data_IF_862695850173
#
_entry.id   IF_862695850173
#
_cell.length_a   1.000
_cell.length_b   1.000
_cell.length_c   1.000
_cell.angle_alpha   90.00
_cell.angle_beta   90.00
_cell.angle_gamma   90.00
#
_symmetry.space_group_name_H-M   'P 1'
#
loop_
_entity.id
_entity.type
_entity.pdbx_description
1 polymer ?
#
# COMPACT_ATOMS: atom_id res chain seq x y z
N UNK A 1 24.54 9.89 6.95
CA UNK A 1 23.96 9.09 5.19
C UNK A 1 25.47 9.40 4.76
N UNK A 2 25.30 10.77 4.26
CA UNK A 2 26.05 10.80 2.93
C UNK A 2 28.00 9.84 3.30
N UNK A 3 28.38 10.21 4.52
CA UNK A 3 29.79 9.38 4.70
C UNK A 3 29.72 7.60 3.98
N UNK A 4 28.69 7.16 4.87
CA UNK A 4 28.22 5.95 4.82
C UNK A 4 28.05 5.28 3.11
N UNK A 5 27.01 5.96 2.80
CA UNK A 5 27.20 6.31 1.09
C UNK A 5 28.15 6.35 0.04
N UNK A 6 29.47 7.39 1.02
CA UNK A 6 31.04 7.69 0.29
C UNK A 6 31.53 6.07 0.64
N UNK A 7 31.59 5.42 1.85
CA UNK A 7 32.37 4.41 1.72
C UNK A 7 31.82 3.37 1.45
N UNK A 8 30.12 3.08 1.37
CA UNK A 8 30.08 1.77 0.13
C UNK A 8 30.39 2.08 -1.07
N UNK A 9 30.45 3.25 -1.67
CA UNK A 9 31.29 3.51 -2.96
C UNK A 9 32.95 3.16 -3.16
N UNK A 10 33.56 3.45 -2.15
CA UNK A 10 34.41 2.91 -1.92
C UNK A 10 35.37 2.25 -2.26
N UNK A 11 34.25 0.91 -1.10
CA UNK A 11 34.22 -0.47 -1.11
C UNK A 11 34.43 -1.22 -2.29
N UNK A 12 33.03 -0.88 -2.70
CA UNK A 12 32.18 -1.44 -3.93
C UNK A 12 33.35 -0.98 -5.46
N UNK A 13 33.79 -0.02 -5.21
CA UNK A 13 34.99 0.63 -6.65
C UNK A 13 36.21 -0.25 -5.95
N UNK A 14 36.66 -0.50 -5.25
CA UNK A 14 38.21 -1.47 -4.49
C UNK A 14 37.55 -3.08 -4.84
N UNK A 15 36.71 -3.30 -4.50
CA UNK A 15 35.90 -5.03 -5.15
C UNK A 15 35.74 -5.11 -6.57
N UNK A 16 35.12 -3.78 -7.11
CA UNK A 16 35.46 -3.94 -8.47
C UNK A 16 36.64 -4.03 -9.65
N UNK A 17 37.41 -3.22 -8.54
CA UNK A 17 38.80 -3.58 -8.92
C UNK A 17 39.51 -4.25 -9.08
N UNK A 18 39.36 -5.31 -7.74
CA UNK A 18 40.26 -6.09 -7.89
C UNK A 18 39.44 -7.38 -8.44
N UNK A 19 37.90 -7.74 -8.67
CA UNK A 19 37.66 -8.49 -9.55
C UNK A 19 38.23 -8.61 -10.97
N UNK A 20 38.00 -6.93 -11.29
CA UNK A 20 38.97 -7.07 -12.46
C UNK A 20 39.86 -7.33 -12.94
N UNK A 21 40.82 -7.22 -12.20
CA UNK A 21 42.14 -8.09 -11.91
C UNK A 21 42.78 -9.03 -11.72
N UNK A 22 41.46 -9.99 -11.13
CA UNK A 22 41.32 -11.36 -11.09
C UNK A 22 40.79 -12.34 -12.63
N UNK A 23 39.95 -11.08 -13.64
CA UNK A 23 39.33 -11.08 -14.24
C UNK A 23 40.68 -11.66 -15.73
N UNK A 24 41.32 -10.13 -15.30
CA UNK A 24 42.51 -9.71 -16.33
C UNK A 24 43.52 -10.58 -16.00
N UNK A 25 44.04 -11.52 -14.98
CA UNK A 25 44.74 -12.21 -14.51
C UNK A 25 44.05 -13.75 -14.97
N UNK A 26 43.56 -13.59 -15.15
CA UNK A 26 42.84 -15.37 -16.26
C UNK A 26 42.36 -16.02 -14.58
N UNK A 27 42.24 -15.48 -13.72
CA UNK A 27 42.20 -16.20 -12.18
C UNK A 27 40.57 -16.62 -11.92
N UNK A 28 39.53 -15.44 -12.81
CA UNK A 28 38.21 -15.49 -12.47
C UNK A 28 37.48 -15.85 -13.93
N UNK A 29 36.57 -16.03 -14.20
CA UNK A 29 35.45 -16.40 -15.72
C UNK A 29 34.66 -14.50 -15.79
N UNK A 30 34.64 -14.11 -16.53
CA UNK A 30 33.65 -12.70 -16.63
C UNK A 30 32.38 -13.41 -16.39
N UNK A 31 31.71 -13.21 -15.10
CA UNK A 31 29.77 -13.45 -14.83
C UNK A 31 28.92 -12.16 -15.68
N UNK A 32 29.33 -12.26 -16.70
CA UNK A 32 28.36 -11.76 -17.55
C UNK A 32 26.74 -11.78 -16.89
N UNK A 33 26.50 -10.49 -16.82
CA UNK A 33 25.17 -10.22 -15.94
C UNK A 33 23.92 -10.87 -16.70
N UNK A 34 24.35 -10.73 -18.18
CA UNK A 34 22.83 -11.45 -19.12
C UNK A 34 23.15 -12.66 -18.82
N UNK A 35 24.17 -13.32 -18.39
CA UNK A 35 23.85 -15.34 -17.71
C UNK A 35 23.33 -15.34 -16.71
N UNK A 36 23.32 -14.52 -15.82
CA UNK A 36 22.93 -14.65 -14.55
C UNK A 36 21.12 -13.73 -14.36
N UNK A 37 21.03 -13.08 -15.30
CA UNK A 37 19.63 -12.94 -15.99
C UNK A 37 18.20 -13.84 -16.66
N UNK A 38 19.61 -14.47 -18.08
CA UNK A 38 18.97 -15.57 -18.59
C UNK A 38 18.92 -16.81 -17.42
N UNK A 39 19.73 -17.07 -16.33
CA UNK A 39 19.63 -18.24 -15.32
C UNK A 39 18.12 -17.62 -14.23
N UNK A 40 17.73 -16.51 -14.43
CA UNK A 40 16.88 -16.04 -13.39
C UNK A 40 15.74 -16.56 -14.21
N UNK A 41 15.27 -15.39 -15.55
CA UNK A 41 13.76 -15.57 -16.19
C UNK A 41 13.77 -17.56 -16.50
N UNK A 42 15.21 -18.16 -16.95
CA UNK A 42 14.30 -19.24 -16.80
C UNK A 42 14.34 -20.04 -16.32
N UNK A 43 14.36 -19.99 -15.27
CA UNK A 43 14.23 -20.53 -13.67
C UNK A 43 12.30 -20.63 -13.37
N UNK A 44 12.03 -18.84 -13.31
CA UNK A 44 10.86 -18.46 -13.83
C UNK A 44 10.03 -19.40 -14.49
N UNK A 45 10.25 -19.37 -15.61
CA UNK A 45 9.46 -20.00 -16.52
C UNK A 45 9.34 -21.65 -16.23
N UNK A 46 10.26 -22.26 -15.99
CA UNK A 46 10.52 -23.76 -15.32
C UNK A 46 9.23 -24.13 -14.60
N UNK A 47 8.90 -22.74 -13.10
CA UNK A 47 8.04 -22.87 -12.22
C UNK A 47 6.96 -22.70 -13.23
N UNK A 48 6.72 -22.13 -14.02
CA UNK A 48 5.39 -21.59 -14.66
C UNK A 48 4.89 -23.00 -15.58
N UNK A 49 5.80 -23.89 -15.98
CA UNK A 49 5.07 -24.63 -16.80
C UNK A 49 5.07 -26.14 -15.63
N UNK A 50 5.92 -26.23 -14.73
CA UNK A 50 5.67 -26.68 -13.54
C UNK A 50 4.02 -26.93 -12.66
N UNK A 51 3.12 -27.82 -13.50
CA UNK A 51 1.84 -27.61 -13.17
C UNK A 51 1.91 -27.93 -11.41
N UNK A 52 1.59 -27.31 -10.92
CA UNK A 52 1.38 -27.56 -9.22
C UNK A 52 -0.43 -27.60 -9.05
N UNK A 53 -0.47 -28.73 -8.61
CA UNK A 53 -2.02 -29.05 -8.26
C UNK A 53 -2.75 -28.07 -7.12
N UNK A 54 -3.87 -27.35 -7.95
CA UNK A 54 -4.42 -26.67 -6.88
C UNK A 54 -4.32 -26.13 -5.54
N UNK A 55 -4.65 -28.01 -5.09
CA UNK A 55 -4.91 -28.56 -3.49
C UNK A 55 -4.03 -27.81 -2.93
N UNK A 56 -2.38 -28.45 -3.68
CA UNK A 56 -0.93 -28.77 -2.79
C UNK A 56 -0.62 -27.12 -2.36
N UNK A 57 -1.26 -26.25 -3.71
CA UNK A 57 -0.77 -24.59 -3.47
C UNK A 57 -1.57 -24.17 -2.17
N UNK A 58 -3.19 -24.25 -2.37
CA UNK A 58 -3.43 -24.19 -0.80
C UNK A 58 -3.26 -24.58 0.67
N UNK A 59 -2.85 -25.49 0.64
CA UNK A 59 -1.97 -26.69 1.71
C UNK A 59 -0.83 -25.54 2.00
N UNK A 60 0.42 -25.37 0.92
CA UNK A 60 1.27 -24.89 1.21
C UNK A 60 1.37 -23.29 1.70
N UNK A 61 0.03 -22.76 0.78
CA UNK A 61 -0.44 -21.64 1.98
C UNK A 61 -0.81 -21.65 3.38
N UNK A 62 -1.37 -22.47 3.77
CA UNK A 62 -1.94 -22.68 5.17
C UNK A 62 -0.81 -23.19 5.80
N UNK A 63 -0.18 -24.00 5.31
CA UNK A 63 1.59 -24.17 6.06
C UNK A 63 2.11 -23.03 6.64
N UNK A 64 2.15 -22.21 5.85
CA UNK A 64 3.26 -20.55 5.97
C UNK A 64 2.55 -19.80 6.91
N UNK A 65 3.55 -19.94 7.80
CA UNK A 65 3.41 -18.87 9.20
C UNK A 65 2.74 -17.63 8.92
N UNK A 66 1.80 -16.98 9.94
CA UNK A 66 1.30 -15.91 9.93
C UNK A 66 1.36 -14.56 9.47
N UNK A 67 3.28 -14.71 9.43
CA UNK A 67 3.69 -13.68 9.60
C UNK A 67 4.46 -13.52 7.81
N UNK A 68 4.64 -14.96 7.57
CA UNK A 68 4.69 -14.78 6.34
C UNK A 68 3.91 -15.37 5.15
N UNK A 69 3.02 -15.40 5.52
CA UNK A 69 1.48 -14.99 4.89
C UNK A 69 0.96 -13.10 4.55
N UNK A 70 1.50 -13.26 5.59
CA UNK A 70 0.77 -11.33 5.79
C UNK A 70 1.51 -10.04 5.20
N UNK A 71 3.26 -10.87 5.80
CA UNK A 71 4.14 -9.39 5.73
C UNK A 71 5.08 -9.03 4.58
N UNK A 72 5.70 -10.55 4.25
CA UNK A 72 6.57 -11.12 3.34
C UNK A 72 6.87 -12.23 2.84
N UNK A 73 6.33 -12.87 1.79
CA UNK A 73 6.34 -14.06 0.88
C UNK A 73 7.57 -13.68 0.08
N UNK A 74 8.60 -14.43 0.69
CA UNK A 74 10.15 -14.47 0.02
C UNK A 74 9.84 -15.50 -1.55
N UNK A 75 10.19 -14.97 -2.89
CA UNK A 75 10.06 -15.24 -4.42
C UNK A 75 11.71 -15.17 -4.70
N UNK A 76 12.40 -16.95 -4.63
CA UNK A 76 13.77 -16.24 -5.46
C UNK A 76 13.68 -16.01 -6.84
N UNK A 77 12.87 -16.23 -7.88
CA UNK A 77 12.53 -16.03 -8.58
C UNK A 77 11.98 -14.53 -8.75
N UNK A 78 11.79 -13.74 -7.73
CA UNK A 78 11.77 -12.35 -8.42
C UNK A 78 12.77 -11.31 -8.29
N UNK A 79 13.02 -10.45 -9.16
CA UNK A 79 13.68 -9.21 -9.01
C UNK A 79 13.39 -8.14 -8.66
N UNK A 80 13.58 -7.25 -7.90
CA UNK A 80 13.18 -5.72 -7.94
C UNK A 80 14.05 -4.86 -9.05
N UNK A 81 13.39 -3.83 -10.02
CA UNK A 81 14.08 -3.40 -10.42
C UNK A 81 14.96 -2.19 -9.69
N UNK A 82 16.07 -2.41 -9.96
CA UNK A 82 16.64 -1.39 -9.31
C UNK A 82 16.03 0.15 -8.95
N UNK A 83 15.77 0.93 -10.08
CA UNK A 83 14.98 1.87 -9.92
C UNK A 83 13.94 1.93 -8.19
N UNK A 84 12.67 0.87 -8.03
CA UNK A 84 12.80 0.64 -7.06
C UNK A 84 13.29 0.54 -5.44
N UNK A 85 14.23 0.08 -5.77
CA UNK A 85 15.42 -0.50 -4.58
C UNK A 85 15.84 1.25 -4.19
N UNK A 86 16.22 1.78 -5.17
CA UNK A 86 17.04 3.13 -5.36
C UNK A 86 16.27 4.55 -4.27
N UNK A 87 14.81 4.11 -5.23
CA UNK A 87 13.95 5.13 -4.23
C UNK A 87 13.35 4.72 -3.08
N UNK A 88 13.64 3.22 -2.73
CA UNK A 88 13.18 3.26 -1.47
C UNK A 88 14.20 3.73 -0.25
N UNK A 89 15.40 3.48 -0.40
CA UNK A 89 16.49 3.84 -0.11
C UNK A 89 16.53 5.36 0.21
N UNK A 90 16.67 5.73 -0.49
CA UNK A 90 16.50 7.38 -0.88
C UNK A 90 15.66 8.07 -0.43
N UNK A 91 14.35 7.41 -0.30
CA UNK A 91 13.14 7.52 0.59
C UNK A 91 13.32 7.29 2.26
N UNK A 92 14.12 6.39 2.71
CA UNK A 92 14.24 6.23 3.79
C UNK A 92 15.95 7.51 4.47
N UNK A 93 16.69 7.97 3.56
CA UNK A 93 17.64 9.00 3.76
C UNK A 93 16.62 10.45 3.55
N UNK A 94 15.85 10.52 2.67
CA UNK A 94 15.41 11.60 3.02
C UNK A 94 14.36 11.90 3.99
N UNK A 95 14.12 10.53 4.64
CA UNK A 95 12.70 10.64 6.03
C UNK A 95 13.79 10.70 6.82
N UNK A 96 14.47 10.41 6.86
CA UNK A 96 15.60 10.39 8.25
C UNK A 96 16.06 11.88 8.08
N UNK A 97 16.86 12.43 7.26
CA UNK A 97 16.86 13.99 7.44
C UNK A 97 15.71 14.94 7.98
N UNK A 98 14.16 14.67 7.03
CA UNK A 98 12.93 15.44 7.91
C UNK A 98 13.03 14.92 8.85
N UNK A 99 13.23 13.85 9.58
CA UNK A 99 12.61 13.75 10.76
C UNK A 99 13.68 14.56 11.88
N UNK A 100 15.05 13.88 11.61
CA UNK A 100 15.99 14.50 12.63
C UNK A 100 16.02 16.32 12.58
N UNK A 101 15.28 16.97 11.32
CA UNK A 101 15.12 18.43 11.25
C UNK A 101 14.20 18.75 12.11
N UNK A 102 13.08 17.65 12.53
CA UNK A 102 11.72 17.58 13.34
C UNK A 102 12.09 17.68 14.81
N UNK A 103 13.12 16.70 14.79
CA UNK A 103 13.90 16.17 16.18
C UNK A 103 14.40 17.69 16.75
N UNK A 104 15.49 17.98 15.83
CA UNK A 104 16.21 19.42 16.30
C UNK A 104 15.64 20.67 16.58
N UNK A 105 14.53 21.15 15.99
CA UNK A 105 13.49 22.13 15.47
C UNK A 105 12.73 21.83 17.40
N UNK A 106 12.43 21.01 17.65
CA UNK A 106 11.53 20.32 18.53
C UNK A 106 12.29 20.39 20.36
N UNK A 107 14.09 20.40 19.89
CA UNK A 107 15.04 20.35 21.27
C UNK A 107 15.00 21.56 21.23
N UNK A 108 15.03 22.96 20.21
CA UNK A 108 15.17 24.22 20.38
C UNK A 108 13.68 24.51 20.53
N UNK A 109 12.82 24.61 20.02
CA UNK A 109 11.48 24.94 20.96
C UNK A 109 11.45 24.39 22.41
N UNK A 110 11.99 23.76 23.01
CA UNK A 110 11.70 22.99 24.15
C UNK A 110 12.13 23.73 25.08
N UNK A 111 13.77 24.50 24.64
CA UNK A 111 14.33 25.06 25.52
C UNK A 111 13.77 26.59 25.46
N UNK A 112 13.74 26.83 24.59
CA UNK A 112 12.70 28.99 24.54
C UNK A 112 11.80 28.68 25.23
N UNK A 113 10.84 27.41 25.30
CA UNK A 113 9.59 27.23 26.39
C UNK A 113 10.23 27.07 27.33
N UNK A 114 11.10 26.59 27.89
CA UNK A 114 11.54 26.44 29.15
C UNK A 114 12.23 27.68 30.13
N UNK A 115 12.89 28.15 28.99
CA UNK A 115 13.25 29.67 29.73
C UNK A 115 12.30 30.34 29.86
N UNK A 116 10.88 30.62 28.85
CA UNK A 116 10.29 31.32 29.11
C UNK A 116 8.98 30.74 29.98
N UNK A 117 8.97 29.45 30.52
CA UNK A 117 8.06 29.03 31.94
C UNK A 117 8.52 29.34 33.42
N UNK A 118 10.21 29.35 32.83
CA UNK A 118 10.88 30.00 34.51
C UNK A 118 10.59 31.56 34.59
N UNK A 119 10.40 32.02 33.31
CA UNK A 119 10.25 33.62 33.42
C UNK A 119 9.27 33.54 33.93
N UNK A 120 8.05 33.27 33.32
CA UNK A 120 6.78 33.24 33.84
C UNK A 120 6.44 32.77 35.12
N UNK A 121 7.10 31.95 35.83
CA UNK A 121 6.99 31.66 37.27
C UNK A 121 7.51 33.10 38.22
N UNK A 122 8.75 33.75 37.37
CA UNK A 122 9.07 34.85 38.00
C UNK A 122 8.23 35.51 38.49
N UNK A 123 7.15 35.89 37.41
CA UNK A 123 6.17 37.03 37.17
C UNK A 123 4.59 36.58 37.93
N UNK A 124 4.96 35.50 38.31
CA UNK A 124 3.86 35.17 38.83
C UNK A 124 3.94 35.54 40.50
N UNK A 125 5.20 34.84 40.62
CA UNK A 125 5.89 34.73 42.56
C UNK A 125 5.78 35.88 42.46
N UNK A 126 5.96 37.15 41.69
CA UNK A 126 6.16 38.35 42.14
C UNK A 126 4.82 39.13 42.89
N UNK A 127 3.80 39.08 42.98
CA UNK A 127 2.60 39.33 43.39
C UNK A 127 1.89 40.36 42.71
N UNK A 128 2.31 40.69 41.59
CA UNK A 128 1.64 42.15 40.91
C UNK A 128 0.66 41.71 39.69
N UNK A 129 -0.02 40.48 39.68
CA UNK A 129 -0.90 40.22 38.68
C UNK A 129 -1.89 39.70 39.00
N UNK A 130 -3.48 40.94 39.03
CA UNK A 130 -4.52 39.86 39.20
C UNK A 130 -5.08 38.60 39.16
N UNK A 131 -5.86 38.17 40.01
CA UNK A 131 -6.08 36.83 40.56
C UNK A 131 -7.02 35.62 38.55
N UNK A 132 -7.56 36.96 38.15
CA UNK A 132 -7.43 36.11 36.92
C UNK A 132 -6.85 36.06 35.27
N UNK A 133 -5.67 36.70 35.67
CA UNK A 133 -4.41 36.53 34.25
C UNK A 133 -3.54 34.93 35.02
N UNK A 134 -3.80 34.92 36.74
CA UNK A 134 -2.64 33.65 36.54
C UNK A 134 -3.22 32.43 36.20
N UNK A 135 -4.50 32.46 36.31
CA UNK A 135 -5.73 31.51 36.33
C UNK A 135 -5.20 31.08 34.57
N UNK A 136 -5.35 31.82 33.58
CA UNK A 136 -4.72 31.96 32.34
C UNK A 136 -3.38 31.63 31.88
N UNK A 137 -2.62 32.02 32.49
CA UNK A 137 -1.39 31.76 32.75
C UNK A 137 -0.71 30.53 32.92
N UNK A 138 -1.33 30.15 33.68
CA UNK A 138 -1.19 28.25 34.61
C UNK A 138 -1.76 27.55 33.27
N UNK A 139 -3.08 27.86 32.80
CA UNK A 139 -3.45 27.41 31.21
C UNK A 139 -2.78 27.06 30.40
N UNK A 140 -1.98 28.04 30.16
CA UNK A 140 -1.40 28.46 29.26
C UNK A 140 0.03 27.36 29.40
N UNK A 141 0.60 27.42 30.46
CA UNK A 141 1.95 26.73 30.60
C UNK A 141 1.46 25.22 30.43
N UNK A 142 0.49 24.54 31.16
CA UNK A 142 -0.29 23.15 31.17
C UNK A 142 -0.26 22.91 29.30
N UNK A 143 -0.63 23.78 28.55
CA UNK A 143 -0.95 23.73 27.31
C UNK A 143 0.59 23.33 26.28
N UNK A 144 1.30 24.26 26.77
CA UNK A 144 2.92 24.07 26.23
C UNK A 144 3.38 22.74 26.48
N UNK A 145 3.29 22.31 28.16
CA UNK A 145 4.15 21.04 27.94
C UNK A 145 3.07 19.89 27.41
N UNK A 146 1.97 19.86 27.33
CA UNK A 146 1.23 18.60 27.00
C UNK A 146 1.31 18.67 25.52
N UNK A 147 1.29 19.89 24.78
CA UNK A 147 1.82 19.44 23.45
C UNK A 147 2.87 19.42 22.35
N UNK A 148 4.04 19.66 23.66
CA UNK A 148 5.44 19.49 23.25
C UNK A 148 5.92 18.17 23.42
N UNK A 149 4.79 17.67 24.73
CA UNK A 149 5.12 15.63 24.40
C UNK A 149 4.23 15.17 23.71
N UNK A 150 3.00 15.97 23.07
CA UNK A 150 2.08 15.10 22.36
C UNK A 150 2.64 15.54 20.84
N UNK A 151 3.84 16.59 20.20
CA UNK A 151 4.19 16.78 19.04
C UNK A 151 5.30 15.58 19.18
N UNK A 152 6.07 15.05 20.83
CA UNK A 152 7.22 14.40 20.63
C UNK A 152 6.84 12.83 20.22
N UNK A 153 5.33 12.45 20.55
CA UNK A 153 4.68 10.99 20.76
C UNK A 153 4.54 10.71 18.85
N UNK A 154 3.75 12.26 18.36
CA UNK A 154 3.95 11.85 17.08
C UNK A 154 4.91 11.67 16.08
N UNK A 155 5.96 12.65 16.46
CA UNK A 155 6.71 12.73 15.45
C UNK A 155 7.30 11.25 15.58
N UNK A 156 7.71 10.18 16.80
CA UNK A 156 8.19 8.85 16.33
C UNK A 156 7.20 7.72 15.66
N UNK A 157 5.89 8.20 16.22
CA UNK A 157 5.02 7.64 15.54
C UNK A 157 4.39 7.68 13.78
N UNK A 158 4.65 9.05 13.49
CA UNK A 158 4.74 9.32 11.97
C UNK A 158 6.00 8.33 11.90
N UNK A 159 6.97 8.77 11.50
CA UNK A 159 8.29 8.31 11.53
C UNK A 159 8.47 6.83 11.12
N UNK A 160 7.76 5.90 12.19
CA UNK A 160 7.46 4.78 12.41
C UNK A 160 6.71 4.00 10.76
N UNK A 161 5.62 4.65 11.25
CA UNK A 161 4.49 4.88 9.81
C UNK A 161 4.56 4.90 8.46
N UNK A 162 5.59 6.03 8.36
CA UNK A 162 6.51 6.31 7.17
C UNK A 162 7.16 5.23 6.52
N UNK A 163 8.27 4.73 7.53
CA UNK A 163 9.14 3.75 7.18
C UNK A 163 8.18 2.42 6.60
N UNK A 164 7.37 1.91 7.65
CA UNK A 164 6.61 1.00 7.33
C UNK A 164 5.92 0.98 5.92
N UNK A 165 5.04 2.33 5.92
CA UNK A 165 4.31 2.68 4.16
C UNK A 165 5.98 2.27 3.37
N UNK A 166 7.40 2.87 3.33
CA UNK A 166 8.41 2.32 2.18
C UNK A 166 8.45 0.91 2.26
N UNK A 167 8.12 0.06 3.18
CA UNK A 167 8.46 -1.25 2.91
C UNK A 167 7.17 -1.68 2.22
N UNK A 168 5.90 -1.64 2.62
CA UNK A 168 4.53 -1.94 2.00
C UNK A 168 4.40 -1.32 0.48
N UNK A 169 5.28 -0.12 -0.04
CA UNK A 169 5.01 -0.43 -1.32
C UNK A 169 5.72 -1.29 -2.19
N UNK A 170 6.94 -1.64 -1.66
CA UNK A 170 7.99 -2.43 -2.37
C UNK A 170 7.25 -3.82 -2.37
N UNK A 171 6.50 -4.24 -1.20
CA UNK A 171 5.71 -5.78 -1.52
C UNK A 171 4.35 -5.34 -2.16
N UNK A 172 3.91 -4.48 -2.32
CA UNK A 172 2.72 -3.52 -3.42
C UNK A 172 3.05 -4.21 -4.34
N UNK A 173 4.46 -3.69 -4.84
CA UNK A 173 5.04 -3.37 -6.66
C UNK A 173 4.97 -5.16 -6.84
N UNK A 174 5.63 -5.51 -6.10
CA UNK A 174 5.85 -7.10 -6.47
C UNK A 174 4.52 -7.96 -6.57
N UNK A 175 3.22 -7.44 -5.64
CA UNK A 175 1.87 -7.91 -5.87
C UNK A 175 1.46 -7.93 -7.33
N UNK A 176 1.56 -6.14 -7.53
CA UNK A 176 0.71 -5.62 -8.60
C UNK A 176 1.54 -6.44 -9.95
N UNK A 177 2.69 -5.97 -10.02
CA UNK A 177 3.57 -6.49 -11.26
C UNK A 177 3.00 -8.14 -11.62
N UNK A 178 3.04 -9.16 -10.74
CA UNK A 178 2.72 -10.07 -10.58
C UNK A 178 1.58 -10.55 -11.13
N UNK A 179 0.55 -9.75 -10.59
CA UNK A 179 -1.01 -9.99 -10.97
C UNK A 179 -0.63 -9.82 -12.43
N UNK A 180 -0.35 -8.37 -13.34
CA UNK A 180 0.21 -7.71 -14.37
C UNK A 180 0.55 -8.74 -15.39
N UNK A 181 1.77 -9.47 -14.71
CA UNK A 181 2.21 -10.65 -15.64
C UNK A 181 1.39 -11.74 -16.07
N UNK A 182 0.44 -12.18 -15.20
CA UNK A 182 -0.82 -12.98 -15.36
C UNK A 182 -2.11 -12.07 -16.24
N UNK A 183 -2.12 -10.97 -16.40
CA UNK A 183 -2.69 -10.34 -17.42
C UNK A 183 -4.08 -10.17 -16.50
N UNK A 184 -4.10 -10.30 -15.14
CA UNK A 184 -5.07 -9.64 -14.35
C UNK A 184 -5.00 -8.05 -14.24
N UNK A 185 -6.32 -7.65 -14.89
CA UNK A 185 -6.27 -6.17 -14.52
C UNK A 185 -7.24 -4.98 -13.86
N UNK A 186 -7.88 -5.73 -13.19
CA UNK A 186 -8.58 -6.15 -12.08
C UNK A 186 -8.85 -4.77 -11.36
N UNK A 187 -7.68 -4.57 -10.55
CA UNK A 187 -6.96 -3.56 -9.80
C UNK A 187 -7.11 -1.98 -10.77
N UNK A 188 -6.95 -1.96 -11.79
CA UNK A 188 -6.13 -1.07 -13.33
C UNK A 188 -7.57 0.19 -13.15
N UNK A 189 -7.41 1.33 -13.36
CA UNK A 189 -8.59 2.07 -13.76
C UNK A 189 -9.57 1.65 -14.72
N UNK A 190 -10.49 2.10 -15.33
CA UNK A 190 -11.74 1.64 -16.34
C UNK A 190 -11.37 2.19 -17.25
N UNK A 191 -10.37 3.74 -17.08
CA UNK A 191 -9.74 4.43 -18.16
C UNK A 191 -8.56 4.27 -18.25
N UNK A 192 -7.87 3.57 -18.78
CA UNK A 192 -6.46 3.36 -19.27
C UNK A 192 -5.75 4.62 -19.79
N UNK A 193 -4.46 5.34 -19.32
CA UNK A 193 -3.81 5.96 -19.97
C UNK A 193 -3.00 6.04 -21.08
N UNK A 194 -3.20 7.11 -21.52
CA UNK A 194 -2.27 6.93 -22.78
C UNK A 194 -1.07 6.58 -23.12
N UNK A 195 -0.21 5.82 -24.14
CA UNK A 195 0.77 5.97 -24.24
C UNK A 195 2.41 7.15 -23.61
N UNK A 196 2.00 8.49 -23.90
CA UNK A 196 2.83 9.28 -23.92
C UNK A 196 2.72 9.57 -22.25
N UNK A 197 2.05 9.80 -21.92
CA UNK A 197 1.90 9.84 -20.01
C UNK A 197 2.23 8.69 -19.71
N UNK A 198 2.24 7.71 -19.83
CA UNK A 198 2.33 6.54 -18.99
C UNK A 198 4.04 6.62 -19.19
N UNK A 199 4.57 6.93 -20.25
CA UNK A 199 5.81 6.73 -20.06
C UNK A 199 6.43 8.16 -19.45
N UNK A 200 5.94 9.03 -19.67
CA UNK A 200 6.18 9.96 -18.71
C UNK A 200 5.84 10.38 -17.27
N UNK A 201 4.67 9.14 -16.86
CA UNK A 201 4.74 8.81 -15.60
C UNK A 201 5.95 8.13 -15.01
N UNK A 202 6.38 6.92 -15.58
CA UNK A 202 7.70 5.92 -15.82
C UNK A 202 8.41 6.66 -15.09
N UNK A 203 8.69 7.60 -15.54
CA UNK A 203 10.70 9.04 -15.62
C UNK A 203 9.87 9.92 -14.49
N UNK A 204 8.98 9.78 -13.99
CA UNK A 204 8.52 11.09 -12.73
C UNK A 204 8.30 10.55 -11.58
N UNK A 205 7.68 9.12 -11.44
CA UNK A 205 7.84 8.14 -10.27
C UNK A 205 8.72 8.25 -9.48
N UNK A 206 10.00 8.22 -9.67
CA UNK A 206 11.06 8.35 -8.46
C UNK A 206 11.05 9.70 -7.68
N UNK A 207 11.21 10.78 -8.49
CA UNK A 207 10.93 12.02 -7.71
C UNK A 207 9.26 12.14 -7.29
N UNK A 208 8.56 11.93 -7.40
CA UNK A 208 6.78 12.27 -6.94
C UNK A 208 7.19 11.36 -5.84
N UNK A 209 7.23 10.01 -5.93
CA UNK A 209 7.34 8.83 -4.99
C UNK A 209 7.79 9.84 -2.99
N UNK A 210 9.16 10.09 -3.83
CA UNK A 210 9.66 10.79 -2.36
C UNK A 210 9.34 12.29 -1.91
N UNK A 211 8.71 12.99 -2.98
CA UNK A 211 8.14 14.03 -2.46
C UNK A 211 6.65 13.76 -1.65
N UNK A 212 6.33 12.62 -2.26
CA UNK A 212 4.56 12.33 -1.61
C UNK A 212 4.48 11.85 -0.12
N UNK A 213 5.93 10.92 -0.28
CA UNK A 213 6.22 10.51 1.26
C UNK A 213 7.08 11.35 2.26
N UNK A 214 7.53 12.60 2.05
CA UNK A 214 7.64 13.79 2.52
C UNK A 214 6.68 14.50 3.32
N UNK A 215 6.17 15.11 2.24
CA UNK A 215 4.52 15.61 2.42
C UNK A 215 3.61 14.86 3.29
N UNK A 216 3.79 13.72 2.88
CA UNK A 216 2.60 12.60 3.65
C UNK A 216 2.89 12.60 5.02
N UNK A 217 4.33 12.48 5.28
CA UNK A 217 5.02 12.98 6.57
C UNK A 217 4.31 13.43 6.85
N UNK A 218 4.46 14.69 6.80
CA UNK A 218 4.04 16.50 7.68
C UNK A 218 2.23 15.95 8.19
N UNK A 219 2.09 15.63 6.94
CA UNK A 219 0.38 15.64 7.00
C UNK A 219 -0.08 14.40 7.98
N UNK A 220 0.73 13.47 7.82
CA UNK A 220 0.39 12.56 9.11
C UNK A 220 0.56 12.76 10.48
N UNK A 221 2.16 13.49 10.47
CA UNK A 221 2.34 14.13 11.83
C UNK A 221 1.63 14.98 12.33
N UNK A 222 0.72 16.12 11.62
CA UNK A 222 0.17 16.98 11.82
C UNK A 222 -1.33 16.68 11.96
N UNK A 223 -1.37 15.51 11.51
CA UNK A 223 -2.71 14.65 12.02
C UNK A 223 -2.93 13.82 13.34
N UNK A 224 -1.71 13.19 13.73
CA UNK A 224 -1.45 12.52 14.59
C UNK A 224 -0.91 13.16 15.99
N UNK A 225 -0.57 14.40 15.58
CA UNK A 225 -0.80 15.34 16.87
C UNK A 225 -2.23 16.23 17.26
N UNK A 226 -2.43 16.37 16.25
CA UNK A 226 -3.87 16.84 16.53
C UNK A 226 -4.99 15.81 17.24
N UNK A 227 -5.28 14.69 17.07
CA UNK A 227 -5.30 13.53 17.56
C UNK A 227 -5.07 13.09 18.95
N UNK A 228 -3.51 13.41 18.80
CA UNK A 228 -2.87 13.19 20.53
C UNK A 228 -3.26 14.51 21.28
N UNK A 229 -3.54 15.43 20.88
CA UNK A 229 -3.85 16.48 21.69
C UNK A 229 -5.26 16.02 22.51
N UNK A 230 -6.12 16.13 21.21
CA UNK A 230 -7.24 15.94 21.58
C UNK A 230 -8.02 14.62 22.57
N UNK A 231 -6.70 13.57 22.62
CA UNK A 231 -6.76 12.15 23.64
C UNK A 231 -6.37 13.08 24.69
N UNK A 232 -5.40 13.82 25.13
CA UNK A 232 -4.95 14.36 26.23
C UNK A 232 -5.70 14.72 26.83
N UNK A 233 -6.60 15.98 25.99
CA UNK A 233 -7.43 17.08 26.69
C UNK A 233 -8.85 16.43 26.94
N UNK A 234 -9.12 15.21 26.30
CA UNK A 234 -10.64 14.57 26.10
C UNK A 234 -10.55 13.88 27.61
N UNK A 235 -9.02 12.73 27.56
CA UNK A 235 -9.36 11.49 28.64
C UNK A 235 -8.25 11.91 29.59
N UNK A 236 -6.86 12.10 29.22
CA UNK A 236 -5.70 12.04 29.97
C UNK A 236 -5.93 13.07 30.83
N UNK A 237 -6.14 14.51 30.83
CA UNK A 237 -6.11 15.36 31.88
C UNK A 237 -6.77 15.05 32.89
N UNK A 238 -8.33 15.11 32.50
CA UNK A 238 -9.28 14.52 33.27
C UNK A 238 -9.10 13.12 34.36
N UNK A 239 -8.51 12.13 34.06
CA UNK A 239 -7.97 11.10 34.46
C UNK A 239 -6.91 11.50 35.82
N UNK A 240 -5.53 12.31 34.88
CA UNK A 240 -5.08 12.74 35.96
C UNK A 240 -5.52 13.58 37.23
N UNK A 241 -6.29 14.48 36.82
CA UNK A 241 -6.69 15.10 38.04
C UNK A 241 -7.95 14.83 38.68
N UNK A 242 -8.29 13.30 38.97
CA UNK A 242 -9.03 13.15 39.83
C UNK A 242 -10.56 13.03 39.04
N UNK A 243 -10.48 14.12 37.76
CA UNK A 243 -12.04 14.38 37.55
C UNK A 243 -12.82 13.76 36.65
N UNK A 244 -11.69 12.27 36.52
CA UNK A 244 -12.49 11.50 35.01
C UNK A 244 -13.70 11.00 35.55
N UNK A 245 -14.19 10.82 36.65
CA UNK A 245 -15.77 10.75 37.31
C UNK A 245 -16.56 11.56 36.84
N UNK A 246 -16.52 13.24 36.96
CA UNK A 246 -16.98 14.20 36.12
C UNK A 246 -17.36 14.52 34.68
N UNK A 247 -16.04 13.93 34.58
CA UNK A 247 -16.25 13.84 33.18
C UNK A 247 -17.06 12.62 32.34
N UNK A 248 -16.71 11.78 32.83
CA UNK A 248 -17.87 10.11 32.76
C UNK A 248 -19.55 11.13 33.19
N UNK A 249 -19.47 11.70 34.02
CA UNK A 249 -21.00 12.36 34.26
C UNK A 249 -21.47 13.55 33.13
N UNK A 250 -20.44 14.12 32.91
CA UNK A 250 -20.93 15.10 31.46
C UNK A 250 -21.17 14.77 30.19
N UNK A 251 -20.42 13.36 30.40
CA UNK A 251 -21.02 11.89 28.82
C UNK A 251 -21.89 11.51 29.44
N UNK A 252 -22.39 11.25 30.39
CA UNK A 252 -23.48 10.52 31.15
C UNK A 252 -25.17 11.09 30.34
N UNK A 253 -24.84 12.52 30.60
CA UNK A 253 -25.95 13.64 30.11
C UNK A 253 -26.09 13.60 28.58
N UNK A 254 -25.38 12.73 27.73
CA UNK A 254 -25.24 12.23 26.21
C UNK A 254 -24.86 10.67 26.30
N UNK A 255 -24.99 9.88 27.02
CA UNK A 255 -24.78 8.61 27.01
C UNK A 255 -26.11 7.93 26.72
N UNK A 256 -27.31 8.43 27.41
CA UNK A 256 -28.31 8.36 27.32
C UNK A 256 -29.08 8.10 25.86
N UNK A 257 -28.86 9.33 25.04
CA UNK A 257 -29.29 10.14 24.38
C UNK A 257 -28.43 9.00 22.61
N UNK A 258 -27.70 8.60 23.18
CA UNK A 258 -26.25 7.49 22.15
C UNK A 258 -27.02 6.78 22.24
N UNK A 259 -27.45 6.18 23.28
CA UNK A 259 -28.01 4.73 23.68
C UNK A 259 -29.49 4.23 23.06
N UNK A 260 -29.95 5.44 23.40
CA UNK A 260 -31.43 5.32 22.64
C UNK A 260 -31.29 5.31 20.92
N UNK A 261 -30.37 6.22 20.57
CA UNK A 261 -30.13 6.22 19.02
C UNK A 261 -29.90 4.82 18.43
N UNK A 262 -28.68 3.93 19.29
CA UNK A 262 -28.34 2.86 18.69
C UNK A 262 -29.27 2.00 18.89
N UNK A 263 -30.47 2.07 19.80
CA UNK A 263 -31.10 1.01 20.37
C UNK A 263 -32.44 1.14 19.65
N UNK A 264 -32.64 2.15 19.18
CA UNK A 264 -33.55 3.05 17.92
C UNK A 264 -33.37 1.73 16.48
N UNK A 265 -32.16 2.14 16.16
CA UNK A 265 -31.43 1.60 14.66
C UNK A 265 -31.10 0.03 15.17
N UNK A 266 -31.23 -0.57 16.07
CA UNK A 266 -31.08 -2.23 16.58
C UNK A 266 -32.65 -2.67 16.45
N UNK A 267 -33.52 -1.68 16.82
CA UNK A 267 -34.98 -2.35 17.04
C UNK A 267 -35.70 -1.92 15.32
N UNK A 268 -35.15 -1.29 14.74
CA UNK A 268 -35.00 -1.24 13.19
C UNK A 268 -34.74 -2.21 12.50
N UNK A 269 -33.59 -2.93 12.57
CA UNK A 269 -33.41 -4.00 12.22
C UNK A 269 -33.93 -5.32 12.97
N UNK A 270 -34.18 -5.29 13.64
CA UNK A 270 -34.76 -6.86 14.09
C UNK A 270 -36.35 -6.42 14.00
N UNK A 271 -36.70 -5.68 14.06
CA UNK A 271 -38.33 -5.26 13.37
C UNK A 271 -38.46 -6.18 11.66
N UNK A 272 -37.51 -5.24 10.66
CA UNK A 272 -37.01 -5.74 9.40
C UNK A 272 -36.77 -7.25 8.77
N UNK A 273 -36.24 -7.87 9.74
CA UNK A 273 -35.51 -9.28 9.55
C UNK A 273 -36.56 -10.04 10.24
N UNK A 274 -37.78 -9.88 11.31
CA UNK A 274 -38.86 -10.52 12.12
C UNK A 274 -40.28 -10.31 11.22
N UNK A 275 -40.49 -9.37 11.09
CA UNK A 275 -42.03 -8.53 9.91
C UNK A 275 -42.08 -8.61 9.28
N UNK A 276 -40.91 -8.04 8.24
CA UNK A 276 -41.07 -7.37 6.82
C UNK A 276 -40.26 -8.71 6.24
N UNK A 277 -39.22 -9.10 6.18
CA UNK A 277 -38.48 -10.35 5.13
C UNK A 277 -39.00 -11.19 5.18
N UNK A 278 -38.76 -11.94 4.16
CA UNK A 278 -39.76 -12.84 3.67
C UNK A 278 -38.58 -14.65 3.96
N UNK A 279 -39.76 -15.52 4.52
CA UNK A 279 -38.96 -16.66 4.87
C UNK A 279 -38.19 -16.87 3.76
N UNK A 280 -37.18 -18.02 3.88
CA UNK A 280 -36.17 -19.03 3.21
C UNK A 280 -37.45 -19.43 2.24
N UNK A 281 -36.91 -19.47 0.74
CA UNK A 281 -37.88 -19.97 -0.47
C UNK A 281 -37.29 -21.58 0.11
N UNK A 282 -36.15 -22.17 0.09
CA UNK A 282 -35.32 -23.05 -0.39
C UNK A 282 -34.93 -23.20 1.23
N UNK A 283 -35.03 -24.93 1.88
CA UNK A 283 -34.13 -24.73 3.49
C UNK A 283 -32.37 -24.87 2.91
N UNK A 284 -32.06 -25.16 2.10
CA UNK A 284 -30.37 -25.26 1.57
C UNK A 284 -29.75 -23.78 1.63
N UNK A 285 -30.89 -22.50 0.70
CA UNK A 285 -29.96 -21.35 0.87
C UNK A 285 -29.73 -20.59 2.37
N UNK A 286 -28.55 -20.00 2.02
CA UNK A 286 -27.36 -19.65 3.53
C UNK A 286 -28.12 -18.18 4.50
N UNK A 287 -29.06 -17.69 3.24
CA UNK A 287 -29.62 -15.91 3.24
C UNK A 287 -30.87 -16.62 3.46
N UNK A 288 -32.03 -15.61 4.02
CA UNK A 288 -33.50 -15.20 3.62
C UNK A 288 -33.26 -14.19 2.29
N UNK A 289 -34.01 -14.50 1.10
CA UNK A 289 -34.33 -13.55 0.09
C UNK A 289 -34.37 -11.99 0.45
N UNK A 290 -34.11 -11.07 -0.13
CA UNK A 290 -34.46 -9.72 0.27
C UNK A 290 -35.57 -9.33 -1.14
N UNK A 291 -36.64 -10.37 -0.26
CA UNK A 291 -37.83 -9.67 -0.88
C UNK A 291 -39.10 -9.95 0.39
N UNK A 292 -40.08 -8.95 0.23
CA UNK A 292 -40.79 -8.70 1.20
C UNK A 292 -42.45 -9.15 1.49
N UNK A 293 -43.03 -9.35 2.74
CA UNK A 293 -43.93 -10.22 2.93
C UNK A 293 -44.94 -9.38 3.50
N UNK A 294 -44.96 -8.22 3.65
CA UNK A 294 -45.58 -7.19 3.99
C UNK A 294 -45.42 -6.08 3.74
N UNK A 295 -45.57 -5.77 2.93
CA UNK A 295 -45.32 -4.55 1.77
C UNK A 295 -46.04 -2.99 2.61
N UNK A 296 -47.07 -3.68 2.86
CA UNK A 296 -48.14 -1.95 3.63
C UNK A 296 -47.76 -2.00 5.41
N UNK A 297 -47.32 -2.86 5.73
CA UNK A 297 -46.88 -2.68 7.08
C UNK A 297 -45.25 -1.65 6.79
N UNK A 298 -44.24 -2.67 6.02
CA UNK A 298 -43.26 -1.70 5.25
C UNK A 298 -43.46 -0.13 5.44
N UNK A 299 -44.13 -0.08 4.27
CA UNK A 299 -44.43 1.26 4.03
C UNK A 299 -45.16 2.28 5.43
N UNK A 300 -45.70 1.85 6.32
CA UNK A 300 -46.42 2.57 7.45
C UNK A 300 -45.04 2.99 8.55
N UNK A 301 -44.42 1.97 8.57
CA UNK A 301 -43.21 1.61 9.85
C UNK A 301 -41.88 2.70 9.00
N UNK A 302 -41.84 2.50 7.71
CA UNK A 302 -40.68 3.24 6.85
C UNK A 302 -41.17 5.07 7.03
N UNK A 303 -42.57 5.35 6.75
CA UNK A 303 -43.22 6.70 7.03
C UNK A 303 -42.97 6.99 8.26
N UNK A 304 -43.18 6.06 9.54
CA UNK A 304 -43.21 6.71 11.28
C UNK A 304 -41.59 6.93 11.22
N UNK A 305 -40.56 6.48 10.63
CA UNK A 305 -39.23 6.80 11.17
C UNK A 305 -38.81 7.67 10.30
N UNK A 306 -39.00 8.11 9.68
CA UNK A 306 -38.99 8.93 8.10
C UNK A 306 -37.92 10.25 8.83
N UNK A 307 -38.77 11.09 9.69
CA UNK A 307 -38.10 11.94 10.27
C UNK A 307 -37.00 11.82 10.93
N UNK A 308 -36.80 10.79 12.05
CA UNK A 308 -35.55 10.18 12.81
C UNK A 308 -34.37 9.91 11.65
N UNK A 309 -34.88 9.03 10.81
CA UNK A 309 -33.73 8.18 9.69
C UNK A 309 -33.35 9.85 8.99
N UNK A 310 -33.85 11.01 8.68
CA UNK A 310 -33.20 11.90 8.31
C UNK A 310 -32.32 12.75 8.97
N UNK A 311 -32.67 12.53 10.87
CA UNK A 311 -31.83 13.41 11.46
C UNK A 311 -30.09 12.22 12.03
N UNK A 312 -30.63 11.21 11.69
CA UNK A 312 -29.51 9.58 11.51
C UNK A 312 -28.73 9.78 10.24
N UNK A 313 -29.41 9.95 9.59
CA UNK A 313 -28.52 10.53 7.83
C UNK A 313 -27.42 11.45 7.70
N UNK A 314 -27.80 12.69 8.57
CA UNK A 314 -27.14 13.95 8.47
C UNK A 314 -25.87 13.56 9.69
N UNK A 315 -25.98 12.86 10.97
CA UNK A 315 -24.48 12.81 11.66
C UNK A 315 -24.34 11.38 11.09
N UNK A 316 -24.62 10.37 9.86
CA UNK A 316 -23.81 10.48 9.15
C UNK A 316 -22.95 10.22 7.95
N UNK A 317 -23.43 11.71 7.82
CA UNK A 317 -22.97 11.98 6.90
C UNK A 317 -21.65 13.27 7.41
N UNK A 318 -21.31 13.72 8.46
CA UNK A 318 -20.52 13.86 8.88
C UNK A 318 -19.75 13.19 9.70
N UNK A 319 -19.87 12.57 10.47
CA UNK A 319 -19.11 11.11 10.25
C UNK A 319 -18.68 10.58 9.14
N UNK A 320 -19.03 10.44 7.53
CA UNK A 320 -18.10 10.14 6.71
C UNK A 320 -17.65 11.30 6.04
N UNK A 321 -17.77 12.21 6.44
CA UNK A 321 -17.43 13.26 5.92
C UNK A 321 -15.33 13.50 6.70
N UNK A 322 -15.71 13.25 8.10
CA UNK A 322 -14.68 13.23 9.42
C UNK A 322 -13.83 11.89 8.87
N UNK A 323 -14.18 10.51 8.83
CA UNK A 323 -13.58 9.18 8.49
C UNK A 323 -12.40 9.70 7.14
N UNK A 324 -13.60 10.09 6.65
CA UNK A 324 -12.88 10.31 5.17
C UNK A 324 -11.85 11.02 4.96
N UNK A 325 -11.65 12.25 5.38
CA UNK A 325 -10.71 13.32 5.22
C UNK A 325 -9.47 12.70 6.51
N UNK A 326 -9.81 11.77 7.85
CA UNK A 326 -9.04 11.38 8.16
C UNK A 326 -8.35 10.31 7.30
N UNK A 327 -8.99 9.43 7.12
CA UNK A 327 -8.32 8.11 6.23
C UNK A 327 -7.79 8.58 5.62
N UNK A 328 -7.92 9.17 4.74
CA UNK A 328 -7.52 10.23 3.43
C UNK A 328 -6.07 10.94 3.35
N UNK A 329 -6.16 11.60 4.86
CA UNK A 329 -4.54 12.17 5.07
C UNK A 329 -3.94 10.91 5.74
N UNK A 330 -4.03 10.17 6.23
CA UNK A 330 -3.23 9.25 6.77
C UNK A 330 -2.68 8.04 5.70
N UNK A 331 -3.19 8.26 4.39
CA UNK A 331 -3.07 7.47 3.50
C UNK A 331 -2.26 7.94 2.39
N UNK A 332 -2.25 9.72 3.02
CA UNK A 332 -1.62 10.12 1.36
C UNK A 332 0.23 10.13 0.85
N UNK A 333 0.52 9.89 1.74
CA UNK A 333 2.05 8.95 1.32
C UNK A 333 1.81 8.03 0.64
N UNK A 334 0.82 7.90 0.41
CA UNK A 334 0.86 6.18 -0.33
C UNK A 334 0.24 6.51 -1.78
N UNK A 335 0.94 6.51 -2.72
CA UNK A 335 0.97 6.56 -4.77
C UNK A 335 0.03 5.01 -4.58
N UNK A 336 0.65 3.83 -3.56
CA UNK A 336 -0.21 2.50 -4.38
C UNK A 336 -1.91 2.73 -4.71
N UNK A 337 -1.99 3.07 -3.67
CA UNK A 337 -4.16 3.59 -4.07
C UNK A 337 -4.35 5.10 -4.54
N UNK A 338 -5.40 4.76 -4.78
CA UNK A 338 -6.21 6.32 -5.14
C UNK A 338 -6.95 6.96 -4.07
N UNK A 339 -6.68 8.26 -3.51
CA UNK A 339 -7.54 8.73 -2.59
C UNK A 339 -8.98 9.13 -3.15
N UNK A 340 -9.11 8.96 -4.77
CA UNK A 340 -10.74 9.25 -5.49
C UNK A 340 -11.39 8.02 -5.36
N UNK A 341 -12.52 8.52 -5.28
CA UNK A 341 -13.88 7.58 -5.76
C UNK A 341 -13.71 6.36 -7.12
N UNK A 342 -14.22 5.62 -7.07
CA UNK A 342 -13.67 4.62 -8.11
C UNK A 342 -14.50 5.55 -9.34
N UNK A 343 -13.60 5.33 -10.47
CA UNK A 343 -14.07 5.94 -11.60
C UNK A 343 -13.05 7.57 -12.01
N UNK A 344 -13.01 7.87 -10.66
CA UNK A 344 -12.05 9.38 -10.75
C UNK A 344 -10.66 8.95 -10.53
N UNK A 345 -10.23 8.06 -10.48
CA UNK A 345 -9.22 7.37 -10.17
C UNK A 345 -7.67 8.00 -11.04
N UNK A 346 -8.37 8.44 -12.61
CA UNK A 346 -7.61 9.16 -13.51
C UNK A 346 -7.15 10.28 -12.62
N UNK A 347 -7.59 11.28 -12.32
CA UNK A 347 -7.65 12.45 -11.94
C UNK A 347 -6.60 12.77 -10.36
N UNK A 348 -6.25 11.85 -9.85
CA UNK A 348 -5.02 11.60 -9.12
C UNK A 348 -3.86 10.74 -9.51
N UNK A 349 -2.97 12.17 -9.56
CA UNK A 349 -2.16 12.17 -10.31
C UNK A 349 -1.07 11.18 -10.05
N UNK A 350 -0.99 11.15 -8.61
CA UNK A 350 -0.17 10.57 -7.40
C UNK A 350 -0.32 8.84 -8.06
N UNK A 351 -1.20 8.62 -8.50
CA UNK A 351 -1.52 6.85 -8.76
C UNK A 351 -1.65 6.85 -9.85
N UNK A 352 -2.17 7.63 -10.47
CA UNK A 352 -1.83 7.80 -12.55
C UNK A 352 -0.04 7.75 -12.75
N UNK A 353 0.87 7.81 -11.78
CA UNK A 353 1.75 8.14 -12.15
C UNK A 353 2.35 6.81 -11.71
N UNK A 354 1.70 6.15 -10.50
CA UNK A 354 2.27 4.88 -10.22
C UNK A 354 1.57 3.70 -11.34
N UNK A 355 0.32 3.78 -11.84
CA UNK A 355 -0.09 2.73 -12.62
C UNK A 355 0.83 3.07 -14.16
N UNK A 356 1.42 4.42 -14.66
CA UNK A 356 2.28 4.53 -15.87
C UNK A 356 3.54 3.75 -15.83
N UNK A 357 4.44 3.59 -14.17
CA UNK A 357 5.27 2.85 -13.96
C UNK A 357 4.75 1.48 -14.13
N UNK A 358 3.95 0.97 -13.49
CA UNK A 358 3.68 -0.15 -13.84
C UNK A 358 3.83 -1.01 -15.24
N UNK A 359 2.92 -0.01 -16.22
CA UNK A 359 2.75 -0.58 -17.06
C UNK A 359 4.24 -0.49 -18.27
N UNK A 360 4.93 0.91 -17.35
CA UNK A 360 6.08 1.27 -18.57
C UNK A 360 6.85 -0.69 -17.81
N UNK A 361 7.18 -0.73 -16.67
CA UNK A 361 7.57 -2.08 -16.34
C UNK A 361 7.05 -3.27 -16.90
N UNK A 362 5.96 -3.63 -17.09
CA UNK A 362 5.22 -5.00 -17.85
C UNK A 362 5.76 -4.88 -19.29
N UNK A 363 5.78 -3.70 -19.87
CA UNK A 363 6.31 -3.97 -21.57
C UNK A 363 7.52 -4.04 -21.65
N UNK A 364 8.54 -3.58 -20.99
CA UNK A 364 9.74 -3.87 -21.25
C UNK A 364 10.68 -4.94 -20.24
N UNK A 365 9.94 -5.38 -19.48
CA UNK A 365 10.38 -6.30 -18.41
C UNK A 365 9.66 -7.64 -17.93
N UNK A 366 8.91 -7.80 -19.01
CA UNK A 366 7.83 -8.94 -19.14
C UNK A 366 9.16 -10.24 -19.17
N UNK A 367 9.22 -10.95 -17.78
CA UNK A 367 10.08 -12.08 -17.91
C UNK A 367 9.91 -13.52 -19.11
N UNK A 368 8.84 -13.35 -19.27
CA UNK A 368 8.49 -14.66 -20.30
C UNK A 368 8.70 -14.10 -21.81
N UNK A 369 9.00 -12.51 -22.23
CA UNK A 369 9.12 -12.24 -23.59
C UNK A 369 10.81 -11.98 -23.74
N UNK A 370 11.11 -11.77 -22.44
CA UNK A 370 12.78 -11.67 -22.39
C UNK A 370 13.13 -12.79 -22.70
N UNK A 371 12.64 -14.12 -21.88
CA UNK A 371 13.05 -15.10 -22.16
C UNK A 371 13.48 -16.28 -23.27
N UNK A 372 12.13 -15.58 -23.70
CA UNK A 372 11.68 -16.05 -25.52
C UNK A 372 12.65 -15.40 -26.34
N UNK A 373 13.12 -14.18 -26.09
CA UNK A 373 14.14 -12.87 -27.00
C UNK A 373 15.46 -14.09 -26.92
N UNK A 374 15.88 -14.60 -25.56
CA UNK A 374 17.26 -14.62 -25.33
C UNK A 374 17.13 -16.31 -26.12
N UNK A 375 16.50 -16.94 -25.76
CA UNK A 375 16.03 -18.62 -26.22
C UNK A 375 16.06 -18.14 -28.14
N UNK A 376 15.70 -17.40 -28.80
CA UNK A 376 15.89 -16.81 -29.88
C UNK A 376 17.31 -16.84 -30.47
N UNK A 377 17.83 -15.69 -29.84
CA UNK A 377 19.22 -15.27 -29.69
C UNK A 377 20.40 -16.02 -29.82
N UNK A 378 19.85 -16.71 -28.48
CA UNK A 378 20.95 -18.22 -28.25
C UNK A 378 21.20 -19.25 -29.29
N UNK A 379 19.75 -19.39 -30.16
CA UNK A 379 19.45 -20.12 -31.20
C UNK A 379 20.04 -19.96 -32.32
N UNK A 380 20.12 -18.70 -32.71
CA UNK A 380 20.75 -18.12 -33.68
C UNK A 380 22.58 -18.02 -33.66
N UNK A 381 23.00 -17.97 -32.51
CA UNK A 381 24.24 -17.77 -32.14
C UNK A 381 24.94 -19.63 -32.29
N UNK A 382 24.11 -20.69 -32.19
CA UNK A 382 24.10 -21.96 -31.91
C UNK A 382 24.07 -22.38 -33.36
N UNK A 383 23.70 -21.93 -34.43
CA UNK A 383 23.34 -21.68 -36.05
C UNK A 383 24.27 -21.29 -36.97
N UNK A 384 25.48 -20.13 -36.22
CA UNK A 384 26.68 -19.59 -36.65
C UNK A 384 27.80 -20.53 -36.24
N UNK A 385 28.20 -20.92 -35.11
CA UNK A 385 29.04 -21.78 -34.83
C UNK A 385 28.74 -23.28 -35.18
N UNK A 386 29.88 -23.26 -36.34
CA UNK A 386 30.21 -24.74 -36.57
C UNK A 386 29.68 -25.96 -36.10
N UNK A 387 28.84 -26.47 -36.79
CA UNK A 387 27.72 -27.65 -36.35
C UNK A 387 28.35 -28.80 -36.38
N UNK A 388 28.60 -29.33 -34.96
CA UNK A 388 28.92 -30.93 -35.10
C UNK A 388 28.40 -31.80 -36.68
N UNK A 389 28.78 -32.51 -37.28
CA UNK A 389 28.07 -33.61 -38.19
C UNK A 389 27.02 -34.47 -37.42
N UNK A 390 25.88 -34.41 -37.04
CA UNK A 390 25.51 -35.77 -35.98
C UNK A 390 23.80 -35.05 -35.60
N UNK A 391 23.15 -34.62 -36.08
CA UNK A 391 21.81 -34.78 -35.45
C UNK A 391 20.83 -34.06 -36.87
N UNK A 392 19.99 -35.26 -37.26
CA UNK A 392 18.47 -35.42 -38.10
C UNK A 392 18.28 -33.73 -38.98
N UNK A 393 17.77 -34.56 -40.06
CA UNK A 393 17.65 -33.92 -41.17
C UNK A 393 16.04 -32.40 -40.94
N UNK A 394 16.15 -32.02 -41.72
CA UNK A 394 14.95 -30.56 -41.23
C UNK A 394 13.66 -31.12 -41.60
N UNK A 395 13.75 -32.06 -41.93
CA UNK A 395 11.80 -33.03 -42.17
C UNK A 395 12.35 -33.96 -40.93
N UNK A 396 12.73 -34.70 -39.68
CA UNK A 396 12.74 -35.08 -38.79
C UNK A 396 12.26 -33.86 -37.48
N UNK A 397 12.68 -32.51 -37.90
CA UNK A 397 12.81 -31.76 -36.81
C UNK A 397 11.20 -30.76 -37.22
N UNK A 398 10.66 -30.93 -38.26
CA UNK A 398 9.42 -30.45 -39.02
C UNK A 398 8.20 -31.50 -38.54
N UNK A 399 8.66 -33.04 -38.43
CA UNK A 399 7.82 -34.07 -37.93
C UNK A 399 7.37 -33.49 -36.66
N UNK A 400 8.91 -33.75 -35.31
CA UNK A 400 8.87 -33.56 -33.80
C UNK A 400 8.09 -32.46 -33.83
N UNK A 401 8.00 -30.85 -34.45
CA UNK A 401 7.40 -29.76 -34.27
C UNK A 401 5.10 -29.80 -34.61
N UNK A 402 5.37 -30.44 -35.64
CA UNK A 402 4.27 -30.81 -35.84
C UNK A 402 3.01 -31.76 -34.49
N UNK A 403 4.33 -32.64 -33.97
CA UNK A 403 3.36 -33.70 -33.02
C UNK A 403 3.26 -32.62 -31.54
N UNK A 404 4.32 -31.95 -31.52
CA UNK A 404 4.21 -31.07 -30.44
C UNK A 404 3.19 -29.86 -30.23
N UNK A 405 2.94 -29.79 -31.66
CA UNK A 405 1.58 -28.48 -31.84
C UNK A 405 0.45 -29.31 -31.59
N UNK A 406 0.43 -30.82 -31.82
CA UNK A 406 -0.86 -31.10 -32.13
C UNK A 406 -1.45 -32.46 -30.46
N UNK A 407 0.31 -32.20 -29.42
CA UNK A 407 -0.04 -32.42 -28.10
C UNK A 407 -0.57 -31.29 -27.49
N UNK A 408 0.15 -30.25 -27.98
CA UNK A 408 -0.52 -29.26 -27.06
C UNK A 408 -1.74 -28.42 -27.46
N UNK A 409 -2.70 -28.81 -28.28
CA UNK A 409 -3.77 -28.55 -29.14
C UNK A 409 -4.87 -29.48 -28.04
N UNK A 410 -4.37 -30.80 -28.38
CA UNK A 410 -5.43 -31.50 -27.44
C UNK A 410 -5.30 -31.24 -26.13
N UNK A 411 -4.73 -31.28 -25.12
CA UNK A 411 -4.17 -30.56 -23.60
C UNK A 411 -4.81 -29.16 -23.70
N UNK A 412 -5.06 -28.52 -24.54
CA UNK A 412 -5.36 -27.41 -24.25
C UNK A 412 -6.98 -26.54 -25.13
N UNK A 413 -8.15 -27.44 -25.54
CA UNK A 413 -9.15 -27.31 -26.12
C UNK A 413 -9.71 -25.50 -26.88
N UNK A 414 -9.72 -24.66 -25.47
CA UNK A 414 -9.63 -23.46 -26.19
C UNK A 414 -8.65 -23.19 -26.83
N UNK A 415 -7.75 -23.21 -26.66
CA UNK A 415 -6.59 -22.48 -27.88
C UNK A 415 -7.00 -23.08 -29.51
N UNK A 416 -7.14 -24.47 -29.22
CA UNK A 416 -8.06 -24.89 -30.79
C UNK A 416 -9.16 -23.73 -32.01
N UNK A 417 -10.01 -23.15 -30.42
CA UNK A 417 -10.88 -22.39 -31.30
C UNK A 417 -10.15 -21.15 -31.52
N UNK A 418 -9.40 -20.68 -30.92
CA UNK A 418 -8.71 -19.55 -30.69
C UNK A 418 -8.06 -19.52 -31.86
N UNK A 419 -7.31 -20.60 -32.51
CA UNK A 419 -6.18 -20.40 -33.33
C UNK A 419 -7.19 -20.52 -34.83
N UNK A 420 -8.02 -21.63 -34.70
CA UNK A 420 -8.93 -21.49 -36.01
C UNK A 420 -9.79 -20.03 -36.19
N UNK A 421 -9.97 -19.32 -35.33
CA UNK A 421 -10.96 -18.27 -36.18
C UNK A 421 -9.74 -16.48 -36.33
N UNK A 422 -8.53 -17.38 -35.61
CA UNK A 422 -7.50 -16.28 -36.20
C UNK A 422 -6.55 -16.66 -37.60
N UNK A 423 -6.89 -17.31 -37.97
CA UNK A 423 -6.56 -18.30 -39.68
C UNK A 423 -7.65 -17.91 -40.90
N UNK A 424 -8.76 -17.32 -39.91
CA UNK A 424 -9.61 -17.53 -40.68
C UNK A 424 -10.20 -15.37 -41.01
N UNK A 425 -9.26 -14.88 -39.71
CA UNK A 425 -9.63 -13.33 -40.03
C UNK A 425 -8.32 -12.91 -40.24
N UNK A 426 -6.91 -13.63 -40.69
CA UNK A 426 -6.10 -13.28 -42.03
C UNK A 426 -6.03 -13.43 -43.39
#
# INVERSE_FOLDING_TARGET
PSLVCQLFLSLKFIHMFFRALMIALGRSKPEETELILKSHHAAYIKTLFLKTDPEDEEEAVKRKSCFRRKCYDWDPHFKFPARMIATAVLGVICLYSIVLIDIQLTMLVSREVAEFEVSLDELVNADDLPSGTNSSVSQFVEFMGVAQIAWSISTYTAAATSVAYIFHILVCYRKHIKRLWRGDRSFLPRKQPKAGPMIAAGVRYTGWQIAYLLWGYLVLHGVQFLLMLLIAYGFVLPIMSGRGLQMLQGLEMGQLSIFLVIGVIVVQVIISDVCFLQPKINAEDSSRPLALNNIRAFLNFSYFFFFYDVMLGMGACIVRLLFGATIGACLVARIDRTIMPRGYEVVDMGYSTWIGMLHMDLYHSHPVLLAFCTLLLDGCHCSTGTLPNGASGPAFRALALGWLLLRTLLNNPRLFEQRKRRSDDS
#
